data_IF_830884591322
#
_entry.id   IF_830884591322
#
_cell.length_a   1.000
_cell.length_b   1.000
_cell.length_c   1.000
_cell.angle_alpha   90.00
_cell.angle_beta   90.00
_cell.angle_gamma   90.00
#
_symmetry.space_group_name_H-M   'P 1'
#
loop_
_entity.id
_entity.type
_entity.pdbx_description
1 polymer ?
#
# COMPACT_ATOMS: atom_id res chain seq x y z
N UNK A 1 -3.26 -15.91 -29.46
CA UNK A 1 -2.97 -14.27 -29.53
C UNK A 1 -4.15 -13.84 -28.94
N UNK A 2 -4.18 -13.14 -27.61
CA UNK A 2 -5.33 -11.98 -27.61
C UNK A 2 -4.09 -11.02 -26.78
N UNK A 3 -4.05 -10.15 -28.50
CA UNK A 3 -2.90 -9.03 -28.20
C UNK A 3 -3.29 -7.83 -27.05
N UNK A 4 -4.17 -7.53 -26.88
CA UNK A 4 -5.09 -6.68 -26.75
C UNK A 4 -6.41 -6.43 -25.47
N UNK A 5 -5.64 -5.75 -24.30
CA UNK A 5 -6.69 -5.39 -23.30
C UNK A 5 -7.60 -4.93 -23.98
N UNK A 6 -9.31 -5.43 -23.54
CA UNK A 6 -10.32 -4.40 -24.14
C UNK A 6 -10.40 -3.23 -23.49
N UNK A 7 -11.64 -2.98 -24.14
CA UNK A 7 -11.45 -1.26 -23.28
C UNK A 7 -12.77 -1.51 -22.28
N UNK A 8 -13.63 -2.02 -22.59
CA UNK A 8 -13.91 -2.77 -21.08
C UNK A 8 -13.11 -3.06 -19.66
N UNK A 9 -12.06 -4.05 -19.91
CA UNK A 9 -10.88 -3.96 -19.08
C UNK A 9 -10.45 -3.10 -18.32
N UNK A 10 -10.01 -2.14 -19.44
CA UNK A 10 -9.22 -1.36 -19.26
C UNK A 10 -10.31 -0.41 -17.90
N UNK A 11 -11.47 -0.06 -18.34
CA UNK A 11 -12.61 0.61 -17.76
C UNK A 11 -12.67 0.30 -16.34
N UNK A 12 -12.23 -1.10 -16.26
CA UNK A 12 -12.71 -1.91 -14.90
C UNK A 12 -11.44 -1.58 -14.59
N UNK A 13 -10.19 -1.79 -14.45
CA UNK A 13 -9.25 -2.09 -14.41
C UNK A 13 -8.56 -0.67 -13.52
N UNK A 14 -9.01 0.34 -14.54
CA UNK A 14 -8.99 1.78 -13.68
C UNK A 14 -9.96 2.55 -12.87
N UNK A 15 -11.47 2.20 -12.88
CA UNK A 15 -12.27 2.08 -12.02
C UNK A 15 -12.39 1.46 -10.73
N UNK A 16 -12.14 0.11 -10.55
CA UNK A 16 -11.69 -0.22 -9.14
C UNK A 16 -10.43 -0.29 -8.78
N UNK A 17 -9.37 -0.02 -9.60
CA UNK A 17 -8.32 0.76 -9.01
C UNK A 17 -8.38 2.10 -8.30
N UNK A 18 -9.41 2.86 -8.89
CA UNK A 18 -9.55 4.04 -8.37
C UNK A 18 -10.41 4.41 -6.83
N UNK A 19 -11.53 3.19 -7.10
CA UNK A 19 -12.28 3.65 -5.71
C UNK A 19 -11.86 2.46 -4.84
N UNK A 20 -11.01 1.40 -4.95
CA UNK A 20 -10.08 0.93 -3.91
C UNK A 20 -8.94 1.68 -3.50
N UNK A 21 -8.86 2.61 -3.85
CA UNK A 21 -7.35 3.87 -3.59
C UNK A 21 -8.27 4.70 -2.32
N UNK A 22 -9.50 5.14 -3.30
CA UNK A 22 -10.32 5.78 -2.27
C UNK A 22 -10.36 5.08 -0.96
N UNK A 23 -11.07 4.17 -1.16
CA UNK A 23 -11.63 3.33 0.36
C UNK A 23 -10.06 3.32 1.31
N UNK A 24 -9.41 2.77 0.80
CA UNK A 24 -7.62 2.08 1.60
C UNK A 24 -7.33 3.70 2.00
N UNK A 25 -6.85 4.92 1.00
CA UNK A 25 -6.41 6.02 1.10
C UNK A 25 -7.66 6.73 2.49
N UNK A 26 -8.84 6.49 2.31
CA UNK A 26 -9.88 6.97 3.85
C UNK A 26 -9.51 6.08 5.20
N UNK A 27 -9.39 5.16 4.48
CA UNK A 27 -8.99 4.05 6.18
C UNK A 27 -7.50 4.55 7.18
N UNK A 28 -6.67 4.86 5.96
CA UNK A 28 -5.19 4.85 6.48
C UNK A 28 -5.21 6.20 6.91
N UNK A 29 -5.94 7.44 6.22
CA UNK A 29 -5.75 8.67 6.59
C UNK A 29 -6.78 9.29 7.57
N UNK A 30 -7.63 9.16 7.03
CA UNK A 30 -9.29 9.88 7.85
C UNK A 30 -9.56 9.19 8.93
N UNK A 31 -9.41 7.71 8.89
CA UNK A 31 -10.11 6.93 10.55
C UNK A 31 -8.92 7.63 11.16
N UNK A 32 -8.13 7.92 11.50
CA UNK A 32 -6.92 8.29 12.15
C UNK A 32 -7.19 9.97 12.87
N UNK A 33 -7.70 10.56 12.04
CA UNK A 33 -8.22 11.85 12.08
C UNK A 33 -9.50 11.73 12.67
N UNK A 34 -10.20 11.19 12.62
CA UNK A 34 -11.76 10.88 12.93
C UNK A 34 -11.19 10.33 14.71
N UNK A 35 -10.69 9.20 14.55
CA UNK A 35 -10.99 8.76 16.15
C UNK A 35 -9.88 10.12 16.94
N UNK A 36 -8.75 11.27 16.92
CA UNK A 36 -8.28 12.09 17.07
C UNK A 36 -9.40 13.33 17.35
N UNK A 37 -9.97 13.67 16.21
CA UNK A 37 -10.33 14.76 16.37
C UNK A 37 -12.01 14.67 16.44
N UNK A 38 -12.93 13.90 16.54
CA UNK A 38 -13.99 13.10 16.83
C UNK A 38 -14.09 12.65 17.77
N UNK A 39 -13.66 11.27 18.46
CA UNK A 39 -13.86 10.40 19.55
C UNK A 39 -13.29 11.01 20.34
N UNK A 40 -11.94 11.38 20.92
CA UNK A 40 -11.47 12.05 21.33
C UNK A 40 -11.27 13.36 22.07
N UNK A 41 -12.15 14.35 21.05
CA UNK A 41 -12.60 15.46 21.57
C UNK A 41 -13.42 15.76 22.38
N UNK A 42 -13.56 16.87 23.35
CA UNK A 42 -14.37 16.85 24.38
C UNK A 42 -14.44 15.92 25.45
N UNK A 43 -13.15 15.13 25.54
CA UNK A 43 -13.26 14.16 26.54
C UNK A 43 -12.34 14.73 27.85
N UNK A 44 -13.10 14.36 29.23
CA UNK A 44 -12.28 14.58 30.29
C UNK A 44 -10.69 13.95 30.42
N UNK A 45 -9.75 14.54 30.83
CA UNK A 45 -8.58 14.25 31.35
C UNK A 45 -8.31 13.04 31.91
N UNK A 46 -9.28 12.90 32.75
CA UNK A 46 -9.46 11.47 33.61
C UNK A 46 -10.14 10.55 32.92
N UNK A 47 -11.11 10.23 31.85
CA UNK A 47 -11.65 9.49 30.80
C UNK A 47 -9.99 9.33 30.00
N UNK A 48 -9.32 10.03 29.52
CA UNK A 48 -8.23 9.33 28.89
C UNK A 48 -7.18 8.94 29.47
N UNK A 49 -6.81 9.26 30.85
CA UNK A 49 -6.20 8.56 31.61
C UNK A 49 -6.58 7.47 32.01
N UNK A 50 -8.14 6.94 32.28
CA UNK A 50 -8.56 5.66 32.11
C UNK A 50 -8.87 5.20 31.32
N UNK A 51 -8.50 5.17 29.90
CA UNK A 51 -8.91 4.66 28.67
C UNK A 51 -7.14 4.73 27.47
N UNK A 52 -7.35 4.08 26.98
CA UNK A 52 -6.60 3.86 25.47
C UNK A 52 -5.85 5.54 25.26
N UNK A 53 -4.96 5.54 24.99
CA UNK A 53 -4.10 6.75 24.29
C UNK A 53 -4.29 7.11 23.04
N UNK A 54 -4.86 7.93 22.48
CA UNK A 54 -5.11 7.73 20.81
C UNK A 54 -4.32 7.45 20.00
N UNK A 55 -2.52 8.16 20.13
CA UNK A 55 -1.66 7.40 19.61
C UNK A 55 -1.63 5.93 19.50
N UNK A 56 -1.76 5.67 20.83
CA UNK A 56 -2.03 4.03 20.60
C UNK A 56 -2.79 2.98 19.94
N UNK A 57 -4.00 3.89 20.00
CA UNK A 57 -5.34 3.35 19.43
C UNK A 57 -4.89 3.72 17.98
N UNK A 58 -4.22 4.28 17.43
CA UNK A 58 -4.28 4.57 16.11
C UNK A 58 -3.00 3.60 15.23
N UNK A 59 -1.92 3.47 16.84
CA UNK A 59 -0.91 2.28 16.37
C UNK A 59 -1.59 1.18 16.36
N UNK A 60 -2.29 0.48 17.09
CA UNK A 60 -2.84 -0.83 17.47
C UNK A 60 -3.69 -0.78 15.85
N UNK A 61 -4.72 -0.09 15.69
CA UNK A 61 -5.58 -0.07 14.63
C UNK A 61 -5.07 -0.14 13.10
N UNK A 62 -4.10 0.56 12.98
CA UNK A 62 -2.90 0.24 11.45
C UNK A 62 -2.65 -0.87 11.66
N UNK A 63 -1.81 -1.46 12.71
CA UNK A 63 -1.00 -2.84 12.90
C UNK A 63 -2.01 -3.90 12.72
N UNK A 64 -2.93 -4.08 13.70
CA UNK A 64 -3.98 -5.50 13.47
C UNK A 64 -4.59 -4.93 11.92
N UNK A 65 -5.12 -4.08 11.38
CA UNK A 65 -5.51 -3.99 9.99
C UNK A 65 -4.35 -4.75 9.08
N UNK A 66 -3.26 -4.22 9.31
CA UNK A 66 -1.95 -4.68 8.59
C UNK A 66 -1.93 -6.64 8.33
N UNK A 67 -1.88 -7.08 9.34
CA UNK A 67 -2.53 -8.05 9.24
C UNK A 67 -3.35 -8.85 9.48
N UNK A 68 -4.63 -8.23 9.27
CA UNK A 68 -5.97 -9.16 9.07
C UNK A 68 -5.86 -8.94 7.55
N UNK A 69 -5.60 -7.48 6.61
CA UNK A 69 -4.99 -7.61 5.23
C UNK A 69 -4.51 -8.85 4.53
N UNK A 70 -3.33 -9.27 5.48
CA UNK A 70 -2.39 -10.16 5.12
C UNK A 70 -3.34 -11.38 4.88
N UNK A 71 -3.35 -11.97 6.23
CA UNK A 71 -4.13 -12.99 6.61
C UNK A 71 -5.48 -12.92 5.63
N UNK A 72 -6.31 -12.15 5.53
CA UNK A 72 -7.44 -12.53 4.46
C UNK A 72 -7.23 -12.29 3.21
N UNK A 73 -6.42 -11.68 2.40
CA UNK A 73 -5.52 -11.97 1.50
C UNK A 73 -5.25 -12.90 0.95
N UNK A 74 -4.45 -14.01 1.81
CA UNK A 74 -4.23 -15.17 1.51
C UNK A 74 -5.45 -16.67 1.76
N UNK A 75 -6.01 -15.97 2.63
CA UNK A 75 -7.20 -16.97 2.91
C UNK A 75 -8.35 -16.68 1.92
N UNK A 76 -8.56 -15.31 1.60
CA UNK A 76 -9.64 -15.49 0.63
C UNK A 76 -8.83 -15.43 -0.85
N UNK A 77 -8.00 -14.93 -1.68
CA UNK A 77 -7.03 -15.23 -2.57
C UNK A 77 -6.92 -16.67 -2.50
N UNK A 78 -7.03 -17.84 -2.27
CA UNK A 78 -7.07 -19.31 -2.47
C UNK A 78 -8.54 -19.96 -2.39
N UNK A 79 -9.24 -18.95 -1.62
CA UNK A 79 -10.51 -19.31 -1.81
C UNK A 79 -11.23 -18.95 -3.25
N UNK A 80 -10.85 -17.74 -3.66
CA UNK A 80 -11.26 -17.33 -4.68
C UNK A 80 -10.63 -18.22 -5.96
N UNK A 81 -9.09 -18.57 -6.14
CA UNK A 81 -8.88 -19.57 -6.97
C UNK A 81 -9.71 -20.87 -6.86
N UNK A 82 -9.90 -21.21 -5.77
CA UNK A 82 -10.82 -22.53 -5.78
C UNK A 82 -11.96 -22.44 -6.64
N UNK A 83 -13.16 -21.40 -6.09
CA UNK A 83 -14.25 -21.00 -6.88
C UNK A 83 -13.83 -21.01 -8.24
N UNK A 84 -13.43 -19.88 -8.45
CA UNK A 84 -12.73 -19.23 -10.25
C UNK A 84 -13.98 -18.56 -10.21
N UNK A 85 -14.41 -17.66 -9.31
CA UNK A 85 -15.49 -17.16 -9.14
C UNK A 85 -14.96 -15.11 -8.64
N UNK A 86 -13.61 -14.87 -9.61
CA UNK A 86 -13.82 -13.31 -9.28
C UNK A 86 -15.02 -12.32 -8.84
N UNK A 87 -15.16 -12.58 -10.15
CA UNK A 87 -16.25 -11.50 -10.19
C UNK A 87 -17.16 -11.04 -8.90
N UNK A 88 -17.36 -12.65 -8.27
CA UNK A 88 -18.28 -12.47 -6.79
C UNK A 88 -17.23 -11.84 -5.62
N UNK A 89 -15.97 -12.26 -5.40
CA UNK A 89 -15.59 -11.65 -4.66
C UNK A 89 -15.17 -9.86 -4.62
N UNK A 90 -14.88 -9.54 -5.98
CA UNK A 90 -14.42 -8.08 -5.99
C UNK A 90 -15.89 -7.93 -6.09
N UNK A 91 -17.43 -8.07 -6.81
CA UNK A 91 -18.29 -7.50 -6.24
C UNK A 91 -18.99 -7.66 -4.92
N UNK A 92 -19.02 -8.61 -4.54
CA UNK A 92 -19.86 -8.61 -2.93
C UNK A 92 -18.55 -8.10 -2.14
N UNK A 93 -17.37 -7.99 -1.90
CA UNK A 93 -16.47 -7.51 -1.53
C UNK A 93 -16.15 -5.78 -1.13
N UNK A 94 -16.42 -5.43 -2.65
CA UNK A 94 -16.78 -3.82 -2.40
C UNK A 94 -18.29 -3.07 -2.24
N UNK A 95 -19.23 -4.15 -2.28
CA UNK A 95 -20.44 -3.43 -1.37
C UNK A 95 -19.97 -3.51 -0.25
N UNK A 96 -19.53 -4.65 0.50
CA UNK A 96 -19.34 -4.60 1.76
C UNK A 96 -18.76 -3.48 2.45
N UNK A 97 -17.55 -3.80 1.46
CA UNK A 97 -16.68 -2.68 2.20
C UNK A 97 -16.91 -0.87 2.13
N UNK A 98 -17.81 -0.84 0.84
CA UNK A 98 -18.38 0.69 0.96
C UNK A 98 -20.05 0.91 2.13
N UNK A 99 -20.80 -0.41 2.66
CA UNK A 99 -21.56 -0.62 3.34
C UNK A 99 -20.48 -0.34 4.98
N UNK A 100 -19.76 -1.08 4.72
CA UNK A 100 -18.76 -0.88 6.38
C UNK A 100 -18.01 0.45 6.69
N UNK A 101 -17.59 0.88 5.43
CA UNK A 101 -17.71 2.36 5.88
C UNK A 101 -17.99 3.47 5.81
N UNK A 102 -19.41 3.18 5.40
CA UNK A 102 -20.55 4.07 5.60
C UNK A 102 -21.12 4.09 7.14
N UNK A 103 -21.00 3.27 7.84
CA UNK A 103 -21.09 2.50 9.23
C UNK A 103 -20.50 3.16 10.26
N UNK A 104 -19.26 3.40 9.86
CA UNK A 104 -18.00 4.28 10.72
C UNK A 104 -18.67 5.89 10.93
N UNK A 105 -19.62 6.25 10.44
CA UNK A 105 -20.14 7.66 10.06
C UNK A 105 -21.15 7.36 11.65
N UNK A 106 -21.88 6.17 12.19
CA UNK A 106 -22.84 6.19 13.26
C UNK A 106 -21.78 5.48 14.34
N UNK A 107 -20.40 5.45 14.45
CA UNK A 107 -19.59 4.99 15.94
C UNK A 107 -19.32 6.15 16.49
N UNK A 108 -20.57 6.65 17.06
CA UNK A 108 -20.14 8.04 18.06
C UNK A 108 -20.47 7.74 19.27
N UNK A 109 -19.77 8.06 20.14
CA UNK A 109 -19.56 8.15 22.00
C UNK A 109 -20.79 7.97 22.45
N UNK A 110 -22.05 8.61 22.36
CA UNK A 110 -23.22 8.74 22.78
C UNK A 110 -24.21 7.18 22.01
N UNK A 111 -24.29 6.55 20.71
CA UNK A 111 -24.40 5.24 20.21
C UNK A 111 -23.93 4.25 20.90
N UNK A 112 -22.35 4.28 21.14
CA UNK A 112 -21.69 3.36 21.53
C UNK A 112 -22.14 2.98 23.46
N UNK A 113 -22.35 3.96 24.42
CA UNK A 113 -22.90 3.93 25.00
C UNK A 113 -24.15 3.40 25.35
N UNK A 114 -25.12 3.87 24.50
CA UNK A 114 -26.13 3.20 24.64
C UNK A 114 -26.43 1.85 24.82
N UNK A 115 -25.64 1.50 22.74
CA UNK A 115 -25.64 -0.11 22.76
C UNK A 115 -25.10 -0.69 23.75
N UNK A 116 -23.85 -0.47 24.42
CA UNK A 116 -23.26 -1.49 25.43
C UNK A 116 -23.87 -0.94 27.03
N UNK A 117 -25.03 0.04 27.28
CA UNK A 117 -25.59 0.35 28.33
C UNK A 117 -24.06 0.97 29.64
N UNK A 118 -23.60 1.83 28.63
CA UNK A 118 -22.26 1.98 29.25
C UNK A 118 -22.69 4.21 30.16
N UNK A 119 -22.32 4.10 31.15
CA UNK A 119 -22.16 5.80 32.00
C UNK A 119 -21.48 6.31 32.20
N UNK A 120 -20.35 5.63 32.63
CA UNK A 120 -18.90 5.93 32.88
C UNK A 120 -18.09 6.17 31.59
N UNK A 121 -17.16 7.89 31.74
CA UNK A 121 -17.23 8.21 30.58
C UNK A 121 -15.63 7.70 29.76
N UNK A 122 -14.66 6.90 30.62
CA UNK A 122 -13.98 6.16 30.69
C UNK A 122 -14.13 5.30 30.02
N UNK A 123 -15.06 4.43 30.63
CA UNK A 123 -15.54 2.96 29.69
C UNK A 123 -15.77 3.35 28.30
N UNK A 124 -17.00 4.70 27.99
CA UNK A 124 -17.66 4.79 26.80
C UNK A 124 -16.34 4.87 25.83
N UNK A 125 -15.46 6.27 26.29
CA UNK A 125 -14.22 6.23 25.19
C UNK A 125 -13.31 4.93 24.86
N UNK A 126 -13.09 3.95 26.00
CA UNK A 126 -12.26 2.93 25.54
C UNK A 126 -12.98 1.67 24.91
N UNK A 127 -14.26 1.72 24.99
CA UNK A 127 -15.16 0.61 24.28
C UNK A 127 -15.68 1.28 23.04
N UNK A 128 -15.75 2.27 22.79
CA UNK A 128 -15.71 2.94 21.29
C UNK A 128 -14.68 3.20 20.58
N UNK A 129 -13.08 3.51 21.01
CA UNK A 129 -12.00 3.08 20.37
C UNK A 129 -11.62 1.57 20.25
N UNK A 130 -12.58 0.73 21.09
CA UNK A 130 -11.66 -0.62 20.73
C UNK A 130 -13.04 -0.88 19.86
N UNK A 131 -14.24 -0.53 19.47
CA UNK A 131 -15.15 -0.73 18.56
C UNK A 131 -14.71 -0.03 17.14
N UNK A 132 -14.04 1.01 17.08
CA UNK A 132 -14.01 1.46 16.22
C UNK A 132 -12.45 0.37 15.40
N UNK A 133 -11.71 -0.10 16.23
CA UNK A 133 -10.36 -0.78 16.06
C UNK A 133 -10.95 -2.35 14.90
N UNK A 134 -11.92 -2.69 15.90
CA UNK A 134 -12.77 -3.69 15.27
C UNK A 134 -13.63 -3.94 14.18
N UNK A 135 -14.09 -2.86 13.96
CA UNK A 135 -14.90 -2.51 12.41
C UNK A 135 -13.70 -1.91 11.46
N UNK A 136 -12.36 -1.50 12.13
CA UNK A 136 -11.55 -1.51 10.87
C UNK A 136 -11.17 -2.38 10.36
N UNK A 137 -10.93 -3.77 11.61
CA UNK A 137 -10.18 -5.27 10.61
C UNK A 137 -11.39 -5.42 9.58
N UNK A 138 -12.62 -5.44 10.45
CA UNK A 138 -13.60 -6.30 9.41
C UNK A 138 -13.99 -5.37 8.11
N UNK A 139 -13.76 -3.89 8.21
CA UNK A 139 -13.74 -3.06 6.77
C UNK A 139 -12.11 -4.03 5.92
N UNK A 140 -11.36 -3.97 6.69
CA UNK A 140 -10.12 -4.68 5.59
C UNK A 140 -9.97 -6.03 5.00
N UNK A 141 -11.06 -6.73 6.18
CA UNK A 141 -11.01 -7.87 5.79
C UNK A 141 -11.91 -7.58 4.08
N UNK A 142 -13.14 -6.80 4.75
CA UNK A 142 -13.69 -6.48 2.70
C UNK A 142 -12.90 -6.28 1.85
N UNK A 143 -11.95 -5.09 2.01
CA UNK A 143 -11.16 -4.78 1.15
C UNK A 143 -10.39 -5.38 0.65
N UNK A 144 -9.46 -6.14 1.48
CA UNK A 144 -8.30 -7.07 1.49
C UNK A 144 -8.72 -8.62 0.26
N UNK A 145 -10.18 -8.68 0.54
CA UNK A 145 -10.57 -10.01 -0.02
C UNK A 145 -11.23 -9.77 -1.52
N UNK A 146 -11.52 -8.14 -1.07
CA UNK A 146 -12.17 -7.75 -3.13
C UNK A 146 -10.71 -7.18 -3.87
N UNK A 147 -10.31 -6.41 -3.24
CA UNK A 147 -9.00 -5.69 -3.94
C UNK A 147 -7.77 -6.92 -3.77
N UNK A 148 -7.20 -6.66 -2.43
CA UNK A 148 -5.75 -7.32 -2.87
C UNK A 148 -5.68 -8.75 -2.79
N UNK A 149 -6.84 -9.18 -2.78
CA UNK A 149 -6.93 -11.02 -3.09
C UNK A 149 -7.63 -10.92 -4.37
N UNK A 150 -8.84 -10.74 -4.78
CA UNK A 150 -9.80 -10.90 -6.04
C UNK A 150 -9.12 -10.48 -7.15
N UNK A 151 -8.99 -8.73 -7.08
CA UNK A 151 -9.29 -7.75 -8.20
C UNK A 151 -7.67 -7.80 -8.60
N UNK A 152 -6.52 -7.73 -7.72
CA UNK A 152 -5.07 -8.22 -8.37
C UNK A 152 -5.05 -9.23 -9.11
N UNK A 153 -5.00 -10.51 -8.25
CA UNK A 153 -5.86 -11.74 -9.05
C UNK A 153 -6.13 -11.65 -10.55
N UNK A 154 -7.38 -11.21 -10.39
CA UNK A 154 -8.38 -10.72 -11.93
C UNK A 154 -7.12 -10.22 -12.99
N UNK A 155 -6.68 -9.14 -12.15
CA UNK A 155 -5.50 -8.51 -13.31
C UNK A 155 -4.89 -8.93 -13.88
N UNK A 156 -4.17 -9.88 -12.96
CA UNK A 156 -2.82 -11.39 -13.53
C UNK A 156 -3.83 -12.16 -14.45
N UNK A 157 -5.12 -12.63 -14.60
CA UNK A 157 -5.53 -13.06 -14.81
C UNK A 157 -5.99 -13.38 -16.41
N UNK A 158 -6.12 -11.66 -16.71
CA UNK A 158 -6.40 -10.85 -17.76
C UNK A 158 -5.80 -10.50 -19.09
N UNK A 159 -4.24 -10.58 -17.85
CA UNK A 159 -3.36 -9.89 -18.52
C UNK A 159 -1.88 -11.07 -18.88
N UNK A 160 -1.15 -10.37 -20.00
CA UNK A 160 -0.13 -10.83 -20.67
C UNK A 160 1.65 -10.14 -20.06
N UNK A 161 2.47 -10.66 -20.30
CA UNK A 161 3.83 -10.60 -19.75
C UNK A 161 4.10 -9.36 -20.45
N UNK A 162 3.93 -8.92 -21.77
CA UNK A 162 3.79 -7.93 -22.87
C UNK A 162 3.45 -6.59 -21.87
N UNK A 163 2.07 -6.62 -21.62
CA UNK A 163 1.36 -5.68 -21.14
C UNK A 163 1.13 -5.42 -19.38
N UNK A 164 1.52 -6.19 -19.03
CA UNK A 164 1.60 -6.17 -17.53
C UNK A 164 2.52 -5.01 -16.76
N UNK A 165 3.34 -4.39 -17.72
CA UNK A 165 4.35 -3.20 -17.13
C UNK A 165 3.44 -1.62 -17.09
N UNK A 166 2.44 -1.73 -18.47
CA UNK A 166 1.86 -1.05 -18.68
C UNK A 166 0.34 -0.78 -17.68
N UNK A 167 -0.03 -2.22 -17.43
CA UNK A 167 -1.51 -1.91 -16.66
C UNK A 167 -0.59 -1.90 -15.27
N UNK A 168 0.36 -1.86 -14.72
CA UNK A 168 1.14 -1.54 -13.49
C UNK A 168 1.18 -0.92 -13.50
N UNK A 169 1.67 0.37 -14.47
CA UNK A 169 1.77 1.77 -14.61
C UNK A 169 0.68 2.47 -14.12
N UNK A 170 -0.53 2.06 -15.16
CA UNK A 170 -1.73 3.10 -14.75
C UNK A 170 -2.75 2.54 -13.33
N UNK A 171 -2.21 1.22 -12.95
CA UNK A 171 -2.31 1.03 -11.34
C UNK A 171 -2.39 1.82 -10.49
N UNK A 172 -0.25 2.41 -10.89
CA UNK A 172 0.15 3.13 -9.52
C UNK A 172 -0.55 4.42 -10.19
N UNK A 173 -0.23 5.13 -10.99
CA UNK A 173 -0.74 6.40 -11.45
C UNK A 173 -2.40 6.60 -10.54
N UNK A 174 -2.96 5.53 -11.16
CA UNK A 174 -4.06 6.34 -10.61
C UNK A 174 -4.68 5.78 -9.26
N UNK A 175 -3.74 4.93 -8.66
CA UNK A 175 -4.11 4.77 -7.22
C UNK A 175 -3.39 6.17 -6.90
N UNK A 176 -2.22 6.84 -6.85
CA UNK A 176 -1.83 8.45 -6.77
C UNK A 176 -3.08 8.99 -7.35
N UNK A 177 -3.40 9.28 -7.97
CA UNK A 177 -4.87 10.26 -8.30
C UNK A 177 -6.08 9.78 -7.15
N UNK A 178 -6.12 8.66 -6.52
CA UNK A 178 -7.13 8.42 -5.21
C UNK A 178 -6.60 9.19 -4.30
N UNK A 179 -5.24 8.69 -3.63
CA UNK A 179 -4.72 9.28 -2.96
C UNK A 179 -5.07 10.90 -2.99
N UNK A 180 -4.70 11.60 -3.93
CA UNK A 180 -4.62 13.09 -4.34
C UNK A 180 -6.19 13.46 -4.28
N UNK A 181 -7.30 12.62 -4.33
CA UNK A 181 -8.93 13.22 -4.47
C UNK A 181 -9.54 12.69 -3.15
N UNK A 182 -8.69 11.72 -2.43
CA UNK A 182 -9.27 11.62 -0.77
C UNK A 182 -9.03 12.74 0.27
N UNK A 183 -7.45 12.80 -0.43
CA UNK A 183 -6.58 14.13 0.61
C UNK A 183 -7.59 15.41 0.05
N UNK A 184 -8.00 15.81 -1.20
CA UNK A 184 -8.70 16.93 -1.14
C UNK A 184 -9.75 16.81 -0.54
N UNK A 185 -10.82 15.52 -1.06
CA UNK A 185 -12.35 15.77 0.11
C UNK A 185 -12.25 15.91 1.00
N UNK A 186 -11.30 14.99 1.86
CA UNK A 186 -11.24 14.79 3.46
C UNK A 186 -10.96 15.93 4.51
N UNK A 187 -9.95 16.93 3.31
CA UNK A 187 -9.38 18.39 4.10
C UNK A 187 -11.29 18.60 4.31
N UNK A 188 -11.80 18.67 3.76
CA UNK A 188 -13.02 19.12 4.19
C UNK A 188 -14.17 19.23 5.39
N UNK A 189 -13.52 17.81 5.51
CA UNK A 189 -13.99 17.19 7.34
C UNK A 189 -12.87 17.29 8.07
N UNK A 190 -11.96 17.54 8.00
CA UNK A 190 -10.89 18.06 8.86
C UNK A 190 -10.97 19.55 9.39
N UNK A 191 -11.39 19.96 8.86
CA UNK A 191 -11.64 21.81 8.65
C UNK A 191 -13.08 21.80 9.31
N UNK A 192 -14.31 20.80 9.56
CA UNK A 192 -15.74 20.54 10.38
C UNK A 192 -16.20 21.20 9.27
N UNK A 193 -15.84 21.60 7.80
CA UNK A 193 -16.77 21.76 6.66
C UNK A 193 -18.00 20.98 6.57
N UNK A 194 -17.98 19.98 6.89
CA UNK A 194 -18.60 18.38 6.50
C UNK A 194 -18.22 17.87 7.89
N UNK A 195 -19.48 17.43 8.49
CA UNK A 195 -19.56 16.40 9.40
C UNK A 195 -18.68 14.82 8.63
N UNK A 196 -17.86 13.86 9.67
CA UNK A 196 -16.94 12.61 9.44
C UNK A 196 -18.14 11.45 8.83
N UNK A 197 -19.24 11.73 9.57
CA UNK A 197 -20.71 10.84 8.86
C UNK A 197 -21.27 11.23 7.97
N UNK A 198 -21.42 12.18 7.64
CA UNK A 198 -21.51 12.79 5.66
C UNK A 198 -20.60 12.51 4.65
N UNK A 199 -19.21 12.57 5.58
CA UNK A 199 -18.13 11.94 4.80
C UNK A 199 -18.11 10.80 4.29
N UNK A 200 -17.88 9.79 5.44
CA UNK A 200 -18.17 8.43 5.63
C UNK A 200 -19.48 7.83 4.47
N UNK A 201 -20.21 8.28 5.04
CA UNK A 201 -21.58 8.13 3.95
C UNK A 201 -21.67 8.18 2.91
N UNK A 202 -20.72 9.28 2.29
CA UNK A 202 -20.41 9.60 0.85
C UNK A 202 -19.87 8.78 0.05
N UNK A 203 -18.70 8.50 0.95
CA UNK A 203 -17.67 7.42 0.61
C UNK A 203 -18.07 5.98 0.37
N UNK A 204 -18.63 5.63 1.17
CA UNK A 204 -19.53 4.03 1.67
C UNK A 204 -20.15 4.11 0.09
N UNK A 205 -20.93 5.16 -0.04
CA UNK A 205 -21.95 4.58 -1.28
C UNK A 205 -21.39 4.83 -2.54
N UNK A 206 -20.46 5.52 -2.49
CA UNK A 206 -19.46 5.30 -3.98
C UNK A 206 -18.76 3.96 -4.18
N UNK A 207 -18.35 3.62 -3.25
CA UNK A 207 -17.78 2.33 -2.99
C UNK A 207 -18.50 1.14 -3.46
N UNK A 208 -19.73 1.32 -2.65
CA UNK A 208 -20.76 0.06 -3.04
C UNK A 208 -21.27 0.46 -3.99
N UNK A 209 -21.62 1.56 -4.87
CA UNK A 209 -21.74 1.56 -6.11
C UNK A 209 -21.25 0.94 -7.42
N UNK A 210 -19.80 0.91 -6.61
CA UNK A 210 -19.23 0.40 -7.68
C UNK A 210 -18.71 -1.03 -7.85
N UNK A 211 -18.92 -1.39 -6.64
CA UNK A 211 -19.23 -2.88 -6.20
C UNK A 211 -20.59 -3.59 -7.03
N UNK A 212 -21.49 -2.85 -6.85
CA UNK A 212 -23.18 -3.17 -7.73
C UNK A 212 -22.47 -3.22 -9.31
N UNK A 213 -21.88 -2.35 -9.71
CA UNK A 213 -21.17 -1.95 -11.20
C UNK A 213 -20.59 -3.56 -11.26
N UNK A 214 -19.62 -3.72 -10.62
CA UNK A 214 -18.93 -5.29 -10.73
C UNK A 214 -19.62 -5.85 -11.13
N UNK A 215 -20.67 -6.33 -10.92
CA UNK A 215 -21.45 -7.46 -11.08
C UNK A 215 -21.85 -7.37 -12.48
N UNK A 216 -21.85 -6.22 -13.03
CA UNK A 216 -22.14 -6.03 -14.13
C UNK A 216 -21.47 -6.12 -15.26
N UNK A 217 -20.18 -5.77 -15.02
CA UNK A 217 -19.16 -5.57 -16.01
C UNK A 217 -18.21 -6.23 -15.88
N UNK A 218 -17.62 -7.00 -14.52
CA UNK A 218 -16.84 -7.77 -14.16
C UNK A 218 -16.84 -9.14 -14.58
N UNK A 219 -16.10 -10.02 -15.91
CA UNK A 219 -16.58 -10.76 -16.49
C UNK A 219 -14.97 -11.84 -15.86
N UNK A 220 -15.15 -13.48 -15.37
CA UNK A 220 -14.31 -14.18 -14.97
C UNK A 220 -13.74 -14.59 -16.09
N UNK A 221 -12.04 -14.49 -15.99
CA UNK A 221 -11.49 -15.65 -17.67
C UNK A 221 -11.90 -16.91 -17.71
N UNK A 222 -11.59 -17.04 -18.94
CA UNK A 222 -12.24 -18.27 -19.53
C UNK A 222 -11.21 -19.40 -18.79
N UNK A 223 -12.24 -20.61 -18.36
CA UNK A 223 -11.64 -21.90 -17.31
C UNK A 223 -10.61 -22.51 -18.08
N UNK A 224 -9.65 -22.04 -18.25
CA UNK A 224 -8.37 -22.56 -19.31
C UNK A 224 -8.00 -24.12 -18.45
N UNK A 225 -8.55 -24.23 -17.36
CA UNK A 225 -7.96 -25.71 -17.05
C UNK A 225 -8.77 -26.30 -15.59
N UNK A 226 -9.45 -27.57 -16.46
CA UNK A 226 -10.41 -28.27 -15.03
C UNK A 226 -9.24 -28.58 -13.92
N UNK A 227 -9.68 -28.42 -12.55
CA UNK A 227 -8.79 -28.96 -11.82
C UNK A 227 -9.76 -29.59 -11.01
N UNK A 228 -9.61 -30.79 -11.06
CA UNK A 228 -10.05 -31.63 -9.93
C UNK A 228 -9.04 -31.30 -8.70
N UNK A 229 -8.78 -30.55 -8.21
CA UNK A 229 -8.29 -30.48 -6.86
C UNK A 229 -8.64 -30.83 -6.02
N UNK A 230 -8.36 -32.62 -5.85
CA UNK A 230 -8.91 -32.90 -4.46
C UNK A 230 -7.73 -33.01 -3.24
N UNK A 231 -7.22 -31.52 -3.21
CA UNK A 231 -6.53 -31.28 -1.81
C UNK A 231 -7.38 -30.90 -0.95
N UNK A 232 -7.22 -31.18 0.00
CA UNK A 232 -7.78 -29.78 1.25
C UNK A 232 -7.02 -28.63 1.34
N UNK A 233 -7.93 -28.08 1.62
CA UNK A 233 -8.33 -26.87 1.54
C UNK A 233 -6.79 -25.72 2.35
N UNK A 234 -6.53 -26.31 3.35
CA UNK A 234 -5.53 -26.25 3.86
C UNK A 234 -3.74 -26.70 3.54
N UNK A 235 -3.85 -27.62 2.55
CA UNK A 235 -3.04 -27.81 1.51
C UNK A 235 -2.92 -26.70 0.83
N UNK A 236 -3.65 -26.50 -0.07
CA UNK A 236 -3.87 -25.51 -0.96
C UNK A 236 -2.76 -24.17 -0.10
N UNK A 237 -3.67 -23.82 0.94
CA UNK A 237 -2.95 -22.71 1.83
C UNK A 237 -1.16 -22.95 1.68
N UNK A 238 -0.69 -23.76 2.60
CA UNK A 238 0.14 -24.45 2.55
C UNK A 238 1.33 -24.45 1.33
N UNK A 239 1.00 -24.65 0.32
CA UNK A 239 1.27 -25.00 -1.41
C UNK A 239 2.78 -24.15 -1.10
N UNK A 240 2.38 -23.02 -1.16
CA UNK A 240 3.17 -21.73 -1.69
C UNK A 240 4.22 -21.52 -1.05
N UNK A 241 4.68 -22.30 0.47
CA UNK A 241 5.20 -22.21 1.65
C UNK A 241 6.36 -23.75 1.31
N UNK A 242 5.78 -24.47 0.40
CA UNK A 242 6.64 -25.44 0.49
C UNK A 242 8.18 -25.82 -0.04
N UNK A 243 9.42 -26.38 0.86
CA UNK A 243 10.56 -25.68 -0.17
C UNK A 243 10.45 -26.27 -1.28
N UNK A 244 9.74 -27.69 -1.73
CA UNK A 244 9.85 -27.48 -3.55
C UNK A 244 9.18 -26.32 -4.27
N UNK A 245 8.45 -26.06 -3.93
CA UNK A 245 7.25 -25.32 -4.70
C UNK A 245 8.13 -23.67 -4.87
N UNK A 246 9.22 -23.39 -3.89
CA UNK A 246 9.88 -22.21 -3.61
C UNK A 246 10.92 -22.19 -4.89
N UNK A 247 11.69 -23.74 -4.39
CA UNK A 247 12.33 -24.10 -5.67
C UNK A 247 12.22 -23.53 -7.03
N UNK A 248 11.29 -24.75 -7.27
CA UNK A 248 10.39 -24.58 -8.56
C UNK A 248 10.08 -23.26 -8.99
N UNK A 249 9.43 -22.12 -8.42
CA UNK A 249 9.34 -20.81 -8.87
C UNK A 249 9.86 -20.13 -8.32
N UNK A 250 11.80 -20.31 -8.49
CA UNK A 250 12.57 -19.25 -7.68
C UNK A 250 12.58 -18.18 -7.92
N UNK A 251 12.36 -17.65 -9.47
CA UNK A 251 12.14 -16.57 -10.10
C UNK A 251 11.14 -15.61 -9.28
N UNK A 252 10.11 -16.25 -9.33
CA UNK A 252 8.92 -15.59 -8.11
C UNK A 252 9.66 -14.85 -6.67
N UNK A 253 10.14 -15.70 -5.97
CA UNK A 253 10.57 -15.62 -4.46
C UNK A 253 12.12 -14.52 -4.24
N UNK A 254 12.76 -14.60 -5.71
CA UNK A 254 13.70 -13.55 -6.03
C UNK A 254 13.27 -12.33 -6.50
N UNK A 255 12.26 -12.10 -6.96
CA UNK A 255 11.81 -11.02 -7.16
C UNK A 255 11.07 -10.76 -6.18
N UNK A 256 10.08 -11.36 -5.01
CA UNK A 256 9.72 -11.16 -4.00
C UNK A 256 10.42 -10.32 -2.70
N UNK A 257 12.17 -11.46 -2.68
CA UNK A 257 12.68 -10.84 -1.80
C UNK A 257 13.29 -9.56 -2.26
N UNK A 258 14.03 -9.53 -3.59
CA UNK A 258 14.22 -8.06 -3.81
C UNK A 258 13.18 -6.54 -4.08
N UNK A 259 12.04 -7.22 -4.34
CA UNK A 259 10.94 -5.92 -3.79
C UNK A 259 10.95 -5.85 -2.62
N UNK A 260 11.17 -7.15 -1.55
CA UNK A 260 10.89 -6.74 -0.05
C UNK A 260 12.05 -5.59 0.35
N UNK A 261 13.29 -5.52 -0.54
CA UNK A 261 14.00 -4.99 -0.08
C UNK A 261 13.66 -3.55 0.00
N UNK A 262 13.64 -3.06 -1.31
CA UNK A 262 13.26 -2.11 -2.16
C UNK A 262 11.99 -1.04 -1.31
N UNK A 263 10.70 -2.16 -0.61
CA UNK A 263 9.63 -1.35 0.15
C UNK A 263 10.13 -1.19 1.86
N UNK A 264 10.44 -1.78 2.44
CA UNK A 264 11.40 -1.85 3.78
C UNK A 264 12.35 -0.48 3.62
N UNK A 265 13.45 -0.69 2.46
CA UNK A 265 14.22 1.17 2.11
C UNK A 265 13.07 1.95 2.03
N UNK A 266 11.97 1.90 1.24
CA UNK A 266 11.10 3.36 1.69
C UNK A 266 9.94 3.56 2.85
N UNK A 267 10.06 2.11 3.74
CA UNK A 267 9.15 2.27 4.54
C UNK A 267 10.02 2.22 5.58
N UNK A 268 11.48 2.63 5.63
CA UNK A 268 12.38 3.00 7.09
C UNK A 268 12.14 4.82 7.36
N UNK A 269 11.91 5.53 6.53
CA UNK A 269 11.52 6.81 6.64
C UNK A 269 10.59 7.10 6.44
N UNK A 270 9.05 6.78 5.74
CA UNK A 270 8.39 7.08 5.23
C UNK A 270 7.26 7.14 6.32
N UNK A 271 7.48 6.67 7.62
CA UNK A 271 6.67 7.10 8.71
C UNK A 271 6.45 8.04 9.24
N UNK A 272 8.01 8.63 9.39
CA UNK A 272 8.86 10.15 10.07
C UNK A 272 8.63 10.75 8.87
N UNK A 273 8.13 10.90 7.47
CA UNK A 273 8.51 11.95 6.96
C UNK A 273 7.94 13.20 7.20
N UNK A 274 6.27 13.15 7.47
CA UNK A 274 6.07 14.31 8.06
C UNK A 274 6.03 14.77 9.31
N UNK A 275 6.76 14.06 10.52
CA UNK A 275 7.53 14.65 11.59
C UNK A 275 8.88 15.38 11.02
N UNK A 276 9.62 14.24 10.14
CA UNK A 276 10.95 15.06 9.45
C UNK A 276 10.65 16.48 8.82
N UNK A 277 9.53 16.87 7.78
CA UNK A 277 9.21 18.10 7.44
C UNK A 277 9.19 19.14 8.42
N UNK A 278 8.25 18.68 9.28
CA UNK A 278 8.28 19.33 10.35
C UNK A 278 9.08 19.82 11.70
N UNK A 279 9.56 19.34 11.96
CA UNK A 279 10.09 19.14 12.70
C UNK A 279 12.13 19.60 12.72
N UNK A 280 12.39 19.18 11.00
CA UNK A 280 13.57 19.46 10.64
C UNK A 280 13.51 20.15 9.13
N UNK A 281 13.00 19.80 8.41
CA UNK A 281 13.34 20.23 7.14
C UNK A 281 12.42 21.90 7.44
N UNK A 282 11.58 22.09 7.94
CA UNK A 282 10.79 23.82 8.18
C UNK A 282 11.93 24.19 8.73
N UNK A 283 12.43 24.13 10.12
CA UNK A 283 13.08 24.95 10.42
C UNK A 283 14.38 25.25 9.89
N UNK A 284 15.12 23.84 9.99
CA UNK A 284 16.68 24.34 8.74
C UNK A 284 16.01 25.24 7.59
N UNK A 285 15.10 25.14 7.14
CA UNK A 285 14.88 26.32 5.89
C UNK A 285 13.99 27.61 6.24
N UNK A 286 13.85 27.98 7.22
CA UNK A 286 13.58 29.47 7.71
C UNK A 286 11.65 29.20 7.49
N UNK A 287 11.34 28.28 7.70
CA UNK A 287 9.83 28.00 7.70
C UNK A 287 8.91 27.86 6.95
N UNK A 288 7.85 27.70 6.68
CA UNK A 288 7.33 27.61 5.66
C UNK A 288 7.27 29.44 4.83
N UNK A 289 7.09 30.67 4.80
CA UNK A 289 7.76 31.50 4.48
C UNK A 289 8.67 30.91 3.39
N UNK A 290 9.95 30.60 3.24
CA UNK A 290 10.75 30.44 2.63
C UNK A 290 10.27 29.38 1.50
N UNK A 291 9.72 28.01 1.97
CA UNK A 291 8.81 27.09 0.93
C UNK A 291 8.18 27.23 -0.04
N UNK A 292 7.49 28.71 0.34
CA UNK A 292 6.56 29.44 -0.47
C UNK A 292 7.01 30.34 -1.42
N UNK A 293 8.81 30.42 -1.18
CA UNK A 293 9.06 31.33 -2.21
C UNK A 293 8.72 30.71 -3.84
N UNK A 294 9.05 31.99 -5.12
CA UNK A 294 8.72 31.67 -5.91
C UNK A 294 9.71 30.22 -6.59
N UNK A 295 11.12 30.85 -6.34
CA UNK A 295 12.53 29.88 -6.67
C UNK A 295 11.64 28.69 -5.91
N UNK A 296 11.72 28.02 -4.96
CA UNK A 296 11.04 27.08 -4.43
C UNK A 296 9.98 26.16 -5.34
N UNK A 297 9.02 27.02 -5.11
CA UNK A 297 7.90 26.39 -5.79
C UNK A 297 8.73 25.91 -7.60
N UNK A 298 9.15 26.75 -8.08
CA UNK A 298 9.24 26.50 -9.58
C UNK A 298 9.98 25.37 -10.10
N UNK A 299 10.78 24.93 -8.72
CA UNK A 299 11.92 24.02 -8.40
C UNK A 299 11.05 22.52 -8.06
N UNK A 300 10.24 22.71 -7.49
CA UNK A 300 8.87 21.39 -6.96
C UNK A 300 8.43 21.54 -8.18
N UNK A 301 8.08 22.34 -8.81
CA UNK A 301 6.97 21.90 -10.52
C UNK A 301 8.18 21.36 -11.24
N UNK A 302 9.19 21.82 -11.45
CA UNK A 302 10.22 21.04 -12.29
C UNK A 302 10.64 19.47 -12.29
N UNK A 303 10.91 19.18 -10.54
CA UNK A 303 10.66 18.49 -10.48
C UNK A 303 9.66 17.33 -10.64
N UNK A 304 8.56 17.73 -10.33
CA UNK A 304 7.19 16.80 -10.61
C UNK A 304 6.81 16.49 -11.88
N UNK A 305 7.07 17.93 -12.74
CA UNK A 305 6.81 17.52 -14.33
C UNK A 305 8.14 16.35 -14.62
N UNK A 306 9.05 16.65 -14.35
CA UNK A 306 10.45 15.77 -14.61
C UNK A 306 9.98 14.12 -14.15
N UNK A 307 9.84 13.95 -13.15
CA UNK A 307 9.14 12.79 -12.36
C UNK A 307 8.34 12.05 -13.67
N UNK A 308 6.83 12.65 -13.95
CA UNK A 308 6.27 12.35 -14.85
C UNK A 308 6.41 12.04 -15.76
N UNK A 309 7.42 12.69 -16.70
CA UNK A 309 7.69 12.20 -18.15
C UNK A 309 8.23 11.32 -17.97
N UNK A 310 9.64 11.39 -17.17
CA UNK A 310 10.24 10.11 -17.03
C UNK A 310 9.81 8.91 -16.89
N UNK A 311 8.59 8.89 -16.07
CA UNK A 311 7.70 7.55 -16.15
C UNK A 311 7.09 7.16 -17.14
N UNK A 312 7.50 7.66 -18.05
CA UNK A 312 6.23 7.70 -19.22
C UNK A 312 7.46 6.90 -20.15
N UNK A 313 8.67 7.91 -20.26
CA UNK A 313 9.99 7.52 -21.29
C UNK A 313 10.63 6.22 -20.56
N UNK A 314 10.97 5.96 -19.32
CA UNK A 314 11.25 4.52 -18.81
C UNK A 314 10.20 3.24 -19.40
N UNK A 315 9.32 3.50 -19.09
CA UNK A 315 8.16 1.98 -19.36
C UNK A 315 8.08 1.94 -20.83
N UNK A 316 8.28 2.69 -21.63
CA UNK A 316 8.35 2.75 -23.24
C UNK A 316 9.39 1.85 -23.61
N UNK A 317 10.56 2.15 -23.06
CA UNK A 317 12.15 0.98 -23.04
C UNK A 317 12.37 -0.01 -22.07
N UNK A 318 11.53 -0.76 -20.99
CA UNK A 318 11.69 -1.20 -19.74
C UNK A 318 11.05 -2.48 -20.44
N UNK A 319 10.30 -3.18 -21.32
CA UNK A 319 9.72 -4.07 -21.85
C UNK A 319 10.70 -5.10 -22.20
N UNK A 320 11.74 -4.65 -23.13
CA UNK A 320 12.83 -5.54 -23.63
C UNK A 320 14.10 -5.88 -22.64
N UNK A 321 14.05 -4.60 -21.18
CA UNK A 321 15.03 -5.20 -20.78
C UNK A 321 15.10 -5.22 -19.51
N UNK A 322 13.92 -5.79 -19.04
CA UNK A 322 13.16 -5.21 -17.19
C UNK A 322 14.33 -5.57 -16.39
N UNK A 323 15.50 -6.69 -16.28
CA UNK A 323 16.27 -6.99 -15.48
C UNK A 323 17.43 -5.62 -15.21
N UNK A 324 17.94 -5.45 -16.41
CA UNK A 324 18.77 -3.76 -16.82
C UNK A 324 17.57 -2.48 -15.68
N UNK A 325 16.41 -2.41 -16.37
CA UNK A 325 16.14 -0.95 -15.62
C UNK A 325 15.61 -1.39 -13.99
N UNK A 326 15.39 -2.60 -13.83
CA UNK A 326 15.32 -3.02 -12.03
C UNK A 326 16.47 -2.51 -11.21
N UNK A 327 17.75 -3.15 -12.01
CA UNK A 327 19.34 -2.96 -11.46
C UNK A 327 19.12 -1.00 -11.54
N UNK A 328 19.07 -0.37 -12.79
CA UNK A 328 19.18 1.31 -12.44
C UNK A 328 18.09 1.81 -11.78
N UNK A 329 16.70 0.81 -11.53
CA UNK A 329 15.94 1.43 -10.39
C UNK A 329 16.31 1.49 -9.18
N UNK A 330 16.88 0.05 -8.58
CA UNK A 330 17.70 0.17 -7.19
C UNK A 330 18.82 1.39 -6.90
N UNK A 331 19.37 1.04 -8.38
CA UNK A 331 20.49 2.00 -8.07
C UNK A 331 20.13 3.55 -7.92
N UNK A 332 19.17 4.12 -8.69
CA UNK A 332 18.69 5.75 -9.13
C UNK A 332 18.25 5.75 -7.31
N UNK A 333 17.62 4.65 -6.64
CA UNK A 333 16.83 4.75 -5.71
C UNK A 333 17.80 5.46 -4.36
N UNK A 334 18.91 4.17 -4.60
CA UNK A 334 19.87 4.39 -3.83
C UNK A 334 20.33 5.66 -3.49
N UNK A 335 20.86 6.27 -4.78
CA UNK A 335 21.53 7.01 -4.94
C UNK A 335 20.72 8.94 -4.53
N UNK A 336 19.59 8.77 -4.70
CA UNK A 336 18.58 9.15 -3.77
C UNK A 336 18.13 8.98 -2.47
N UNK A 337 18.30 8.24 -1.73
CA UNK A 337 18.38 8.39 -0.52
C UNK A 337 19.72 8.36 0.14
N UNK A 338 21.22 8.48 -0.79
CA UNK A 338 22.22 8.82 -0.35
C UNK A 338 22.60 10.24 -0.27
N UNK A 339 21.64 10.77 -1.55
CA UNK A 339 22.05 12.48 -1.56
C UNK A 339 21.04 13.10 -0.46
N UNK A 340 19.71 12.92 0.01
CA UNK A 340 19.29 13.23 0.68
C UNK A 340 19.95 12.98 2.25
N UNK A 341 20.80 11.65 2.32
CA UNK A 341 21.53 11.94 3.62
C UNK A 341 22.32 13.17 4.30
N UNK A 342 22.84 13.87 2.64
CA UNK A 342 23.53 14.71 3.06
C UNK A 342 23.50 16.21 3.44
N UNK A 343 22.18 16.58 3.53
CA UNK A 343 21.32 17.93 3.71
C UNK A 343 20.22 18.00 4.14
N UNK A 344 19.97 18.63 5.00
CA UNK A 344 18.34 19.51 5.11
C UNK A 344 17.63 20.35 4.22
N UNK A 345 18.79 20.65 3.42
CA UNK A 345 18.44 22.11 2.50
C UNK A 345 17.78 22.02 1.53
N UNK A 346 16.26 22.47 1.73
CA UNK A 346 15.34 22.23 0.58
C UNK A 346 15.70 21.88 -1.37
N UNK A 347 15.93 22.93 -1.45
CA UNK A 347 16.86 22.52 -2.89
C UNK A 347 17.35 21.06 -2.84
N UNK A 348 18.48 20.86 -2.07
CA UNK A 348 19.24 19.60 -1.69
C UNK A 348 17.68 18.14 -1.92
N UNK A 349 16.96 18.47 -1.37
CA UNK A 349 15.56 17.70 -0.80
C UNK A 349 14.84 17.54 -1.92
N UNK A 350 14.25 18.71 -2.23
CA UNK A 350 13.50 18.49 -4.22
C UNK A 350 14.41 17.78 -5.15
N UNK A 351 15.54 18.17 -5.15
CA UNK A 351 16.32 17.56 -6.54
C UNK A 351 17.14 16.19 -6.15
N UNK A 352 17.22 15.52 -4.53
CA UNK A 352 17.30 14.14 -4.34
C UNK A 352 15.96 13.56 -4.06
N UNK A 353 15.03 13.95 -4.30
CA UNK A 353 13.74 13.52 -4.22
C UNK A 353 13.46 12.74 -5.65
N UNK A 354 13.91 13.37 -6.71
CA UNK A 354 13.52 13.24 -8.05
C UNK A 354 14.01 11.73 -8.48
N UNK A 355 15.34 11.50 -8.14
CA UNK A 355 15.93 9.72 -8.07
C UNK A 355 15.17 8.88 -6.79
N UNK A 356 14.87 9.15 -5.93
CA UNK A 356 13.86 8.29 -4.99
C UNK A 356 12.43 8.12 -5.69
N UNK A 357 11.88 9.01 -6.23
CA UNK A 357 10.47 8.45 -6.62
C UNK A 357 10.71 7.93 -7.94
N UNK A 358 11.50 8.59 -9.00
CA UNK A 358 11.74 7.47 -10.28
C UNK A 358 12.52 5.96 -9.75
N UNK A 359 13.38 6.17 -9.38
CA UNK A 359 13.29 4.41 -8.83
C UNK A 359 12.55 3.74 -8.19
N UNK A 360 12.04 4.53 -7.02
CA UNK A 360 11.00 3.94 -6.02
C UNK A 360 9.61 3.63 -7.85
N UNK A 361 9.46 4.15 -8.44
CA UNK A 361 8.42 4.15 -8.82
C UNK A 361 8.59 2.75 -10.21
N UNK A 362 9.51 2.88 -10.82
CA UNK A 362 10.56 1.77 -11.79
C UNK A 362 10.86 0.32 -10.91
N UNK A 363 11.03 0.45 -9.70
CA UNK A 363 10.83 -0.79 -8.81
C UNK A 363 9.61 -1.36 -8.61
N UNK A 364 8.42 -0.45 -8.11
CA UNK A 364 7.23 -0.68 -8.09
C UNK A 364 6.65 -1.83 -9.05
N UNK A 365 6.56 -1.08 -10.48
CA UNK A 365 5.81 -1.24 -11.82
C UNK A 365 6.86 -2.91 -12.34
N UNK A 366 7.71 -2.79 -12.01
CA UNK A 366 8.75 -3.66 -12.49
C UNK A 366 8.27 -4.70 -12.09
N UNK A 367 8.70 -4.81 -10.94
CA UNK A 367 8.51 -6.56 -9.42
C UNK A 367 7.04 -6.73 -9.57
N UNK A 368 6.37 -5.51 -9.27
CA UNK A 368 4.80 -6.39 -9.69
C UNK A 368 4.29 -6.70 -10.64
N UNK A 369 4.80 -5.99 -11.86
CA UNK A 369 4.40 -6.61 -13.35
C UNK A 369 5.41 -8.46 -13.29
N UNK A 370 7.15 -8.43 -12.71
CA UNK A 370 7.36 -9.32 -12.96
C UNK A 370 7.04 -10.93 -11.60
N UNK A 371 6.52 -10.48 -10.61
CA UNK A 371 5.81 -11.48 -9.61
C UNK A 371 4.49 -11.94 -10.41
N UNK A 372 3.76 -10.81 -10.87
CA UNK A 372 2.78 -11.57 -12.02
C UNK A 372 2.94 -12.59 -13.05
N UNK A 373 4.57 -12.11 -13.40
CA UNK A 373 4.44 -13.25 -14.69
C UNK A 373 5.04 -14.32 -14.48
N UNK A 374 5.69 -14.56 -13.11
CA UNK A 374 6.02 -15.82 -12.41
C UNK A 374 4.91 -16.51 -11.58
N UNK A 375 3.96 -15.70 -11.53
CA UNK A 375 2.81 -16.89 -10.65
C UNK A 375 2.56 -17.88 -11.53
N UNK A 376 2.37 -18.92 -10.96
CA UNK A 376 1.69 -20.74 -11.16
C UNK A 376 0.48 -19.94 -12.17
N UNK A 377 -0.16 -20.71 -13.24
CA UNK A 377 -1.49 -20.63 -13.61
C UNK A 377 -2.37 -20.89 -12.66
N UNK A 378 -3.27 -20.45 -12.53
CA UNK A 378 -4.54 -20.85 -11.43
C UNK A 378 -4.26 -20.52 -10.31
N UNK A 379 -3.19 -20.17 -9.57
CA UNK A 379 -2.57 -19.90 -8.21
C UNK A 379 -2.56 -18.63 -8.15
N UNK A 380 -3.09 -17.38 -9.14
CA UNK A 380 -2.99 -16.28 -8.95
C UNK A 380 -3.54 -15.28 -7.40
N UNK A 381 -4.44 -16.32 -6.94
CA UNK A 381 -4.89 -15.69 -5.40
C UNK A 381 -4.06 -15.86 -4.32
N UNK A 382 -3.71 -17.34 -4.30
CA UNK A 382 -2.95 -17.70 -3.10
C UNK A 382 -1.59 -16.74 -3.10
N UNK A 383 -0.92 -16.32 -4.25
CA UNK A 383 0.28 -16.44 -4.18
C UNK A 383 0.21 -14.42 -4.52
N UNK A 384 -1.02 -14.15 -4.51
CA UNK A 384 -1.07 -12.71 -4.04
C UNK A 384 -0.65 -12.12 -2.76
N UNK A 385 -1.71 -13.26 -1.57
CA UNK A 385 -1.61 -13.31 -0.36
C UNK A 385 0.28 -13.65 0.16
N UNK A 386 0.85 -14.36 -0.75
CA UNK A 386 2.33 -14.41 -0.15
C UNK A 386 2.75 -13.24 -0.39
N UNK A 387 3.07 -12.31 -1.46
CA UNK A 387 3.05 -10.90 -1.91
C UNK A 387 2.63 -10.15 -1.22
N UNK A 388 1.74 -9.92 -0.50
CA UNK A 388 1.42 -9.14 0.72
C UNK A 388 2.76 -9.08 1.63
N UNK A 389 2.62 -10.59 2.23
CA UNK A 389 4.02 -11.00 3.21
C UNK A 389 5.67 -10.25 2.99
N UNK A 390 5.56 -10.35 1.89
CA UNK A 390 6.99 -9.17 0.97
C UNK A 390 6.89 -7.72 1.08
N UNK A 391 5.94 -7.87 0.83
CA UNK A 391 5.35 -5.96 0.24
C UNK A 391 4.05 -5.53 1.32
N UNK A 392 3.84 -5.71 2.09
CA UNK A 392 3.52 -5.05 3.24
C UNK A 392 3.70 -5.66 4.74
N UNK A 393 3.33 -6.80 4.67
CA UNK A 393 3.88 -7.15 6.47
C UNK A 393 5.22 -6.61 6.76
N UNK A 394 6.04 -7.35 6.41
CA UNK A 394 7.48 -7.31 6.34
C UNK A 394 7.64 -5.99 6.31
N UNK A 395 8.19 -5.40 5.09
CA UNK A 395 8.57 -3.67 5.27
C UNK A 395 7.20 -2.66 6.48
N UNK A 396 6.62 -3.13 6.65
CA UNK A 396 5.52 -2.20 7.55
C UNK A 396 6.25 -2.15 9.33
N UNK A 397 6.34 -4.15 9.44
CA UNK A 397 6.84 -4.39 10.59
C UNK A 397 8.62 -3.68 10.59
N UNK A 398 9.47 -3.98 9.47
CA UNK A 398 11.04 -3.67 9.38
C UNK A 398 11.63 -2.63 9.50
N UNK A 399 10.46 -2.06 8.51
CA UNK A 399 11.08 -0.23 7.95
C UNK A 399 11.05 0.39 9.30
N UNK A 400 10.06 0.88 10.06
CA UNK A 400 9.90 1.54 10.86
C UNK A 400 10.84 1.25 11.71
N UNK A 401 11.33 0.12 12.05
CA UNK A 401 12.36 -0.66 13.68
C UNK A 401 13.48 -0.20 12.62
N UNK A 402 14.24 -0.37 12.04
CA UNK A 402 15.31 0.50 11.55
C UNK A 402 15.64 1.37 11.76
N UNK A 403 14.30 2.14 10.94
CA UNK A 403 13.54 4.36 10.89
C UNK A 403 13.98 4.62 12.43
N UNK A 404 13.20 4.02 13.25
CA UNK A 404 13.40 4.50 14.46
C UNK A 404 15.53 4.04 15.30
N UNK A 405 15.42 2.91 14.89
CA UNK A 405 16.91 2.58 14.74
C UNK A 405 17.89 3.55 14.48
N UNK A 406 17.69 3.78 13.34
CA UNK A 406 18.58 5.37 12.66
C UNK A 406 18.54 6.61 13.28
N UNK A 407 17.00 7.08 13.74
CA UNK A 407 16.96 8.52 14.29
C UNK A 407 17.84 8.36 15.76
N UNK A 408 17.14 7.39 17.04
CA UNK A 408 17.84 7.14 17.88
C UNK A 408 19.05 7.37 18.45
N UNK A 409 19.89 6.91 17.09
CA UNK A 409 21.59 7.14 16.68
C UNK A 409 22.16 8.14 16.65
N UNK A 410 21.32 9.36 16.30
CA UNK A 410 21.35 10.40 15.88
C UNK A 410 21.12 11.58 16.65
N UNK A 411 20.70 10.93 18.20
CA UNK A 411 20.14 12.07 19.26
C UNK A 411 19.75 13.35 19.03
N UNK A 412 18.67 13.87 18.76
CA UNK A 412 18.07 15.00 19.27
C UNK A 412 16.68 15.00 19.66
N UNK A 413 16.47 15.42 21.03
CA UNK A 413 15.25 15.06 21.48
C UNK A 413 14.37 16.67 21.64
N UNK A 414 13.17 16.93 21.47
CA UNK A 414 12.41 17.73 21.57
C UNK A 414 11.06 17.56 22.54
N UNK A 415 10.54 18.52 23.28
CA UNK A 415 9.47 18.10 24.58
C UNK A 415 8.81 18.49 23.44
N UNK A 416 7.60 17.76 23.03
CA UNK A 416 6.37 17.85 21.71
C UNK A 416 4.78 18.95 22.30
N UNK A 417 3.97 19.53 22.23
CA UNK A 417 3.41 20.34 22.25
C UNK A 417 2.86 19.79 23.79
N UNK A 418 2.27 18.47 23.58
CA UNK A 418 1.89 17.98 25.10
C UNK A 418 3.05 17.49 26.11
N UNK A 419 4.34 17.74 26.28
CA UNK A 419 4.73 17.92 27.13
C UNK A 419 5.42 16.88 27.10
N UNK A 420 5.65 15.69 26.28
CA UNK A 420 6.72 14.55 26.04
C UNK A 420 8.00 14.28 25.29
N UNK A 421 8.92 13.69 25.40
CA UNK A 421 9.96 13.84 24.90
C UNK A 421 10.18 13.06 23.83
N UNK A 422 10.28 13.51 23.02
CA UNK A 422 10.21 13.22 21.49
C UNK A 422 11.24 12.86 21.09
N UNK A 423 11.80 12.01 20.34
CA UNK A 423 12.95 11.71 19.50
C UNK A 423 12.84 12.68 17.70
N UNK A 424 13.55 13.68 17.54
CA UNK A 424 13.72 14.24 16.65
C UNK A 424 14.28 12.94 15.42
N UNK A 425 13.50 12.93 14.50
CA UNK A 425 13.51 12.24 13.00
C UNK A 425 14.98 12.53 12.23
N UNK A 426 15.98 12.16 12.22
CA UNK A 426 16.97 12.20 12.01
C UNK A 426 17.14 12.27 10.05
N UNK A 427 18.27 12.98 9.23
CA UNK A 427 18.29 12.74 8.06
C UNK A 427 19.06 11.15 7.94
N UNK A 428 20.02 11.03 8.60
CA UNK A 428 20.69 9.26 8.89
C UNK A 428 19.69 8.25 8.30
N UNK A 429 18.70 8.90 8.56
CA UNK A 429 17.41 7.11 8.14
C UNK A 429 16.87 7.19 6.68
N UNK A 430 17.69 8.15 6.05
CA UNK A 430 17.79 8.21 4.20
C UNK A 430 19.05 7.32 4.27
N UNK A 431 20.18 7.81 4.50
CA UNK A 431 21.33 6.67 4.79
C UNK A 431 20.96 5.12 4.93
N UNK A 432 20.26 4.79 6.18
CA UNK A 432 20.03 3.81 6.45
C UNK A 432 18.99 3.05 5.39
N UNK A 433 18.27 3.84 4.99
CA UNK A 433 17.50 3.67 3.33
C UNK A 433 18.08 2.59 2.10
N UNK A 434 19.13 3.60 2.17
CA UNK A 434 20.01 3.68 0.82
C UNK A 434 20.65 2.47 1.32
N UNK A 435 21.31 2.01 2.70
CA UNK A 435 21.85 0.30 2.59
C UNK A 435 21.16 -0.95 2.82
N UNK A 436 19.87 -0.50 2.93
CA UNK A 436 18.81 -1.44 2.88
C UNK A 436 18.44 -1.24 1.62
N UNK A 437 18.18 -0.62 0.87
CA UNK A 437 18.26 -0.71 -0.84
C UNK A 437 18.85 -1.68 -1.59
N UNK A 438 20.40 -1.19 -0.84
CA UNK A 438 21.60 -1.73 -2.18
C UNK A 438 21.06 -3.58 -1.26
N UNK A 439 20.80 -3.65 -0.74
CA UNK A 439 20.88 -5.40 -0.14
C UNK A 439 19.88 -5.78 -1.48
N UNK A 440 18.73 -5.36 -1.61
CA UNK A 440 18.02 -5.36 -2.58
C UNK A 440 18.83 -5.71 -4.42
N UNK A 441 19.89 -5.65 -4.01
CA UNK A 441 20.42 -5.97 -5.87
C UNK A 441 20.60 -7.25 -5.42
N UNK A 442 21.20 -8.09 -4.54
CA UNK A 442 21.90 -9.61 -4.17
C UNK A 442 20.52 -10.21 -4.59
N UNK A 443 19.36 -10.22 -4.35
CA UNK A 443 18.15 -11.76 -5.14
C UNK A 443 18.45 -10.77 -6.45
N UNK A 444 18.33 -10.09 -6.83
CA UNK A 444 18.13 -9.20 -7.81
C UNK A 444 19.10 -9.77 -9.04
N UNK A 445 20.53 -9.81 -8.16
CA UNK A 445 21.80 -10.39 -9.46
C UNK A 445 21.00 -11.27 -9.77
N UNK A 446 20.93 -12.48 -8.90
CA UNK A 446 20.48 -14.06 -9.31
C UNK A 446 19.03 -13.90 -9.97
N UNK A 447 17.98 -13.04 -9.92
CA UNK A 447 17.10 -13.04 -10.87
C UNK A 447 17.25 -12.54 -12.28
N UNK A 448 18.14 -11.89 -12.60
CA UNK A 448 18.93 -11.27 -13.98
C UNK A 448 19.09 -11.99 -14.28
N UNK A 449 20.23 -13.34 -13.53
CA UNK A 449 21.37 -14.82 -14.35
C UNK A 449 20.04 -15.45 -14.62
N UNK A 450 18.81 -15.45 -14.08
CA UNK A 450 17.67 -16.80 -14.25
C UNK A 450 16.91 -16.06 -15.67
N UNK A 451 16.98 -14.94 -16.27
CA UNK A 451 16.23 -14.47 -17.32
C UNK A 451 14.75 -13.82 -16.29
N UNK A 452 14.40 -13.34 -17.09
CA UNK A 452 12.68 -12.75 -17.10
C UNK A 452 11.83 -13.38 -18.25
N UNK A 453 12.39 -14.04 -19.03
CA UNK A 453 11.58 -14.74 -20.00
C UNK A 453 10.92 -16.29 -19.57
N UNK A 454 9.51 -15.94 -19.40
CA UNK A 454 8.56 -17.36 -19.13
C UNK A 454 8.52 -18.21 -19.84
N UNK A 455 8.64 -18.35 -21.14
CA UNK A 455 8.68 -18.95 -22.24
C UNK A 455 9.70 -19.75 -22.40
N UNK A 456 11.57 -19.28 -22.22
CA UNK A 456 12.28 -20.27 -22.99
C UNK A 456 12.61 -21.84 -22.35
N UNK A 457 11.65 -22.04 -20.71
CA UNK A 457 12.12 -23.79 -20.38
C UNK A 457 10.52 -24.32 -20.72
N UNK A 458 9.87 -24.06 -21.57
CA UNK A 458 8.66 -25.10 -21.92
C UNK A 458 8.48 -25.99 -23.33
N UNK A 459 9.78 -25.39 -24.32
CA UNK A 459 10.11 -25.98 -25.50
C UNK A 459 11.49 -26.29 -25.21
N UNK A 460 12.45 -26.39 -23.91
CA UNK A 460 13.63 -27.35 -23.64
C UNK A 460 13.18 -28.53 -23.10
N UNK A 461 11.70 -28.73 -22.46
CA UNK A 461 11.18 -30.08 -21.90
C UNK A 461 10.67 -30.87 -22.52
N UNK A 462 9.95 -30.52 -23.75
CA UNK A 462 9.33 -31.16 -24.67
C UNK A 462 10.60 -31.40 -26.38
N UNK A 463 11.67 -31.50 -25.54
CA UNK A 463 12.59 -32.06 -26.68
C UNK A 463 14.22 -32.74 -26.07
N UNK A 464 14.04 -33.03 -24.40
CA UNK A 464 14.98 -33.84 -23.46
C UNK A 464 14.29 -35.36 -23.83
#
# INVERSE_FOLDING_TARGET
MKEKISKKNWLIITLFCFMGGIAWNTENMYFNTFITNEIYSDVSQAAILGSMEATTAVARMVALSAIAAVVTTFIMGALSDRLKNRRLFISVGYVLWGLVTAAFGFITKENVAELFNLSDEAKILGTTVWFIILMDIVMTFMGSTSNDAAFQAWVTDITVPRQRPLVETVLSVVGTVSSFAVTGVGSFAQAGTISYKLFFAGLGLIVTLCGVLGFIFIKDPPRTVEREDNSSYLETLFYGFRPSVIKENSRLYLSLISFCFAIVAFQVFYPYLLTYIQYVVLPDNGGIQNILRPGVIITAVIVAVLVLVSIVVLLKKSTEKKGLCLIIGVVVMSLGFLLLSTSTGIYVILISILPVVLGNALVNILFSAAVKDFIPEGKAGLFQGIRMIFVVLIPMVVGPVIGDAACRHAAETIINEVGAEVIVPSKAMFLWAGVVCVFGLIPLYFLVKKGFNVNSEKEGAENG
#
